data_IF_171479747710
#
_entry.id   IF_171479747710
#
_cell.length_a   1.000
_cell.length_b   1.000
_cell.length_c   1.000
_cell.angle_alpha   90.00
_cell.angle_beta   90.00
_cell.angle_gamma   90.00
#
_symmetry.space_group_name_H-M   'P 1'
#
loop_
_entity.id
_entity.type
_entity.pdbx_description
1 polymer ?
#
# COMPACT_ATOMS: atom_id res chain seq x y z
N UNK A 1 -7.25 0.93 34.20
CA UNK A 1 -7.80 -0.06 32.97
C UNK A 1 -6.77 0.35 31.86
N UNK A 2 -5.56 0.01 31.42
CA UNK A 2 -4.31 -1.23 31.16
C UNK A 2 -4.79 -2.58 30.71
N UNK A 3 -5.89 -2.41 29.94
CA UNK A 3 -6.11 -2.88 28.73
C UNK A 3 -6.33 -2.20 27.23
N UNK A 4 -5.79 -1.13 27.00
CA UNK A 4 -5.79 -0.17 26.14
C UNK A 4 -4.42 0.13 25.10
N UNK A 5 -3.51 -0.55 25.90
CA UNK A 5 -2.19 -0.63 25.31
C UNK A 5 -1.52 -1.78 24.49
N UNK A 6 -2.53 -3.34 24.82
CA UNK A 6 -1.97 -4.55 24.42
C UNK A 6 -2.35 -4.87 23.30
N UNK A 7 -3.04 -4.05 22.21
CA UNK A 7 -3.22 -4.69 20.97
C UNK A 7 -1.90 -3.20 20.13
N UNK A 8 -1.04 -3.70 20.59
CA UNK A 8 0.24 -3.51 19.63
C UNK A 8 0.48 -4.73 18.83
N UNK A 9 -0.12 -5.54 18.32
CA UNK A 9 -0.34 -6.29 17.48
C UNK A 9 -0.16 -5.53 16.21
N UNK A 10 1.79 -5.86 16.39
CA UNK A 10 2.48 -4.60 15.33
C UNK A 10 1.54 -4.28 13.60
N UNK A 11 1.52 -3.29 14.08
CA UNK A 11 1.39 -2.74 12.81
C UNK A 11 2.53 -3.01 11.66
N UNK A 12 3.56 -2.43 12.39
CA UNK A 12 5.15 -3.22 11.40
C UNK A 12 4.95 -4.15 11.22
N UNK A 13 4.59 -5.32 11.75
CA UNK A 13 4.47 -6.44 10.76
C UNK A 13 3.30 -6.49 9.90
N UNK A 14 2.34 -5.85 9.93
CA UNK A 14 1.13 -5.80 8.80
C UNK A 14 2.15 -5.06 7.75
N UNK A 15 2.44 -3.97 7.88
CA UNK A 15 3.50 -2.98 7.01
C UNK A 15 4.71 -3.85 6.47
N UNK A 16 4.91 -5.00 6.92
CA UNK A 16 6.11 -5.96 6.62
C UNK A 16 5.43 -6.57 5.24
N UNK A 17 4.18 -7.29 6.13
CA UNK A 17 3.69 -8.24 5.52
C UNK A 17 2.86 -7.99 4.19
N UNK A 18 2.67 -6.56 4.11
CA UNK A 18 2.04 -5.90 2.72
C UNK A 18 3.20 -5.26 1.56
N UNK A 19 4.16 -4.98 2.28
CA UNK A 19 5.28 -4.66 1.60
C UNK A 19 5.92 -5.97 1.08
N UNK A 20 5.93 -7.28 2.09
CA UNK A 20 6.29 -8.46 0.85
C UNK A 20 5.11 -8.93 -0.65
N UNK A 21 4.06 -8.92 -0.04
CA UNK A 21 2.96 -8.36 -1.04
C UNK A 21 2.98 -7.53 -2.38
N UNK A 22 3.15 -6.80 -2.20
CA UNK A 22 3.90 -5.51 -2.93
C UNK A 22 4.69 -6.10 -3.98
N UNK A 23 6.04 -6.61 -3.66
CA UNK A 23 6.97 -7.68 -4.11
C UNK A 23 6.71 -8.58 -4.86
N UNK A 24 5.84 -9.26 -4.20
CA UNK A 24 4.97 -10.73 -4.97
C UNK A 24 4.25 -10.14 -6.16
N UNK A 25 3.83 -9.03 -5.76
CA UNK A 25 2.47 -8.68 -7.32
C UNK A 25 3.88 -7.89 -8.28
N UNK A 26 5.02 -7.48 -7.94
CA UNK A 26 5.67 -6.94 -9.08
C UNK A 26 6.10 -7.91 -10.20
N UNK A 27 6.80 -8.89 -9.02
CA UNK A 27 7.18 -10.40 -9.55
C UNK A 27 5.93 -10.78 -10.75
N UNK A 28 5.11 -11.16 -9.82
CA UNK A 28 3.91 -11.48 -10.83
C UNK A 28 3.10 -10.95 -11.99
N UNK A 29 3.40 -9.68 -11.98
CA UNK A 29 3.38 -8.44 -13.33
C UNK A 29 4.17 -9.17 -14.22
N UNK A 30 5.36 -9.08 -13.78
CA UNK A 30 6.39 -9.23 -14.14
C UNK A 30 6.40 -10.74 -15.15
N UNK A 31 5.99 -11.95 -14.40
CA UNK A 31 5.48 -13.53 -14.80
C UNK A 31 4.87 -13.52 -16.37
N UNK A 32 3.51 -12.78 -15.77
CA UNK A 32 2.38 -11.99 -16.37
C UNK A 32 2.91 -11.27 -17.78
N UNK A 33 3.67 -10.93 -18.26
CA UNK A 33 4.13 -10.61 -19.40
C UNK A 33 4.45 -11.06 -20.43
N UNK A 34 5.16 -12.71 -19.87
CA UNK A 34 5.48 -13.57 -20.72
C UNK A 34 4.70 -15.02 -20.64
N UNK A 35 3.94 -14.70 -19.84
CA UNK A 35 2.61 -16.07 -19.65
C UNK A 35 1.04 -15.38 -20.61
N UNK A 36 1.24 -13.88 -20.27
CA UNK A 36 -0.07 -12.84 -21.04
C UNK A 36 -1.32 -13.96 -20.52
N UNK A 37 -1.67 -14.50 -19.62
CA UNK A 37 -2.58 -14.96 -19.06
C UNK A 37 -3.23 -14.06 -18.42
N UNK A 38 -5.03 -13.89 -18.88
CA UNK A 38 -5.84 -13.12 -18.44
C UNK A 38 -6.53 -13.44 -17.01
N UNK A 39 -6.46 -14.87 -16.68
CA UNK A 39 -6.47 -15.13 -14.99
C UNK A 39 -5.92 -14.48 -14.20
N UNK A 40 -4.57 -15.11 -14.78
CA UNK A 40 -3.25 -14.04 -13.80
C UNK A 40 -3.54 -13.10 -13.66
N UNK A 41 -4.08 -12.18 -14.47
CA UNK A 41 -3.86 -10.47 -14.39
C UNK A 41 -5.21 -10.33 -13.70
N UNK A 42 -6.21 -11.02 -13.81
CA UNK A 42 -7.31 -10.90 -12.66
C UNK A 42 -6.98 -10.66 -11.38
N UNK A 43 -6.35 -12.41 -11.22
CA UNK A 43 -5.59 -12.57 -9.72
C UNK A 43 -5.36 -11.27 -8.98
N UNK A 44 -4.24 -10.79 -9.83
CA UNK A 44 -3.18 -9.86 -9.75
C UNK A 44 -3.52 -8.69 -9.30
N UNK A 45 -4.82 -8.64 -10.14
CA UNK A 45 -5.57 -6.98 -9.92
C UNK A 45 -6.35 -6.88 -9.05
N UNK A 46 -7.28 -8.05 -8.49
CA UNK A 46 -7.79 -8.09 -6.73
C UNK A 46 -6.76 -7.89 -6.12
N UNK A 47 -5.85 -8.81 -6.18
CA UNK A 47 -4.92 -8.70 -4.83
C UNK A 47 -4.10 -7.44 -4.39
N UNK A 48 -4.18 -6.56 -6.06
CA UNK A 48 -3.43 -5.58 -6.06
C UNK A 48 -4.33 -4.44 -5.39
N UNK A 49 -5.43 -4.70 -5.64
CA UNK A 49 -6.42 -3.41 -4.92
C UNK A 49 -6.48 -4.15 -3.22
N UNK A 50 -6.90 -5.03 -2.73
CA UNK A 50 -6.41 -5.24 -1.36
C UNK A 50 -5.12 -4.61 -0.68
N UNK A 51 -3.95 -4.83 -1.16
CA UNK A 51 -2.26 -4.78 -0.94
C UNK A 51 -2.49 -3.41 -0.94
N UNK A 52 -2.65 -2.46 -2.47
CA UNK A 52 -2.72 -1.15 -2.04
C UNK A 52 -3.84 -0.64 -1.08
N UNK A 53 -4.89 -0.58 -0.84
CA UNK A 53 -5.72 -0.04 -0.04
C UNK A 53 -5.42 -0.34 1.65
N UNK A 54 -4.70 -1.84 2.03
CA UNK A 54 -3.61 -2.22 3.30
C UNK A 54 -2.38 -0.99 3.21
N UNK A 55 -2.04 -0.85 2.13
CA UNK A 55 -0.54 0.06 2.57
C UNK A 55 -1.13 1.22 2.66
N UNK A 56 -2.19 2.03 1.83
CA UNK A 56 -2.66 3.58 1.74
C UNK A 56 -3.46 3.74 3.29
N UNK A 57 -3.96 2.66 4.33
CA UNK A 57 -4.14 2.43 5.63
C UNK A 57 -3.10 2.60 6.38
N UNK A 58 -1.41 1.73 6.04
CA UNK A 58 -0.90 2.03 6.88
C UNK A 58 -0.08 3.09 6.92
N UNK A 59 0.17 3.44 5.64
CA UNK A 59 0.86 4.80 5.52
C UNK A 59 0.69 6.21 5.60
N UNK A 60 -0.79 6.24 6.21
CA UNK A 60 -1.59 7.13 6.31
C UNK A 60 -1.82 6.94 8.14
N UNK A 61 -1.81 6.29 8.76
CA UNK A 61 -1.50 6.10 10.14
C UNK A 61 -0.30 6.41 10.65
N UNK A 62 0.62 6.02 10.13
CA UNK A 62 2.22 6.02 10.28
C UNK A 62 2.61 7.47 9.88
N UNK A 63 2.37 8.40 8.72
CA UNK A 63 1.84 9.68 9.00
C UNK A 63 1.63 10.82 9.81
N UNK A 64 0.46 10.48 10.21
CA UNK A 64 -0.12 10.77 11.55
C UNK A 64 0.80 11.16 12.77
N UNK A 65 0.59 9.66 12.44
CA UNK A 65 1.85 9.28 14.08
C UNK A 65 3.22 9.92 14.03
N UNK A 66 3.61 10.47 12.82
CA UNK A 66 5.10 11.20 12.99
C UNK A 66 4.62 12.80 12.61
N UNK A 67 3.99 13.15 12.53
CA UNK A 67 3.41 14.35 12.54
C UNK A 67 2.95 14.60 14.41
N UNK A 68 2.57 13.64 14.91
CA UNK A 68 2.16 13.72 16.25
C UNK A 68 3.39 13.93 17.39
N UNK A 69 4.52 13.27 16.78
CA UNK A 69 5.89 13.86 17.10
C UNK A 69 6.80 14.94 17.25
N UNK A 70 6.31 15.72 16.93
CA UNK A 70 6.91 17.08 16.72
C UNK A 70 8.30 17.16 16.55
N UNK A 71 8.82 16.97 15.00
CA UNK A 71 9.82 17.02 14.78
C UNK A 71 9.80 18.20 14.17
N UNK A 72 11.68 19.07 14.60
CA UNK A 72 11.44 20.30 13.96
C UNK A 72 11.33 20.50 12.25
N UNK A 73 11.01 21.70 12.35
CA UNK A 73 9.86 22.61 11.34
C UNK A 73 10.55 22.15 9.46
N UNK A 74 11.43 21.85 9.24
CA UNK A 74 12.27 21.63 8.56
C UNK A 74 12.36 20.12 8.10
N UNK A 75 12.45 19.02 8.86
CA UNK A 75 11.89 17.95 8.87
C UNK A 75 10.52 17.72 8.48
N UNK A 76 9.90 17.88 9.36
CA UNK A 76 8.44 17.66 9.74
C UNK A 76 8.22 18.37 7.69
N UNK A 77 8.31 19.43 7.02
CA UNK A 77 8.04 19.64 5.90
C UNK A 77 8.76 18.52 4.79
N UNK A 78 9.72 17.84 4.75
CA UNK A 78 10.38 16.89 3.62
C UNK A 78 9.76 15.82 4.33
N UNK A 79 8.97 15.57 5.65
CA UNK A 79 8.48 14.32 5.56
C UNK A 79 6.74 14.32 5.08
N UNK A 80 6.80 15.55 5.25
CA UNK A 80 5.17 15.97 4.84
C UNK A 80 4.70 15.50 3.24
N UNK A 81 6.19 15.60 2.40
CA UNK A 81 5.79 16.31 1.07
C UNK A 81 6.36 14.42 0.27
N UNK A 82 7.43 13.77 0.82
CA UNK A 82 7.64 12.54 0.80
C UNK A 82 6.14 11.26 1.55
N UNK A 83 5.42 12.14 2.56
CA UNK A 83 4.31 10.84 2.86
C UNK A 83 3.22 11.06 1.75
N UNK A 84 3.08 12.44 1.16
CA UNK A 84 1.95 12.83 0.21
C UNK A 84 2.39 12.56 -1.09
N UNK A 85 3.78 12.39 -1.43
CA UNK A 85 4.33 11.49 -2.68
C UNK A 85 3.60 10.07 -2.33
N UNK A 86 4.07 9.23 -1.54
CA UNK A 86 3.93 7.88 -1.04
C UNK A 86 2.43 7.53 -1.48
N UNK A 87 1.67 8.60 -0.82
CA UNK A 87 0.29 8.30 -0.90
C UNK A 87 -0.35 8.19 -2.34
N UNK A 88 -0.06 9.15 -2.68
CA UNK A 88 0.00 9.69 -4.21
C UNK A 88 -0.07 8.68 -5.39
N UNK A 89 1.14 7.71 -4.80
CA UNK A 89 1.54 6.95 -5.84
C UNK A 89 1.02 5.04 -5.91
N UNK A 90 0.53 5.30 -4.49
CA UNK A 90 -0.10 3.92 -4.06
C UNK A 90 -1.87 4.25 -4.58
N UNK A 91 -2.17 5.45 -4.42
CA UNK A 91 -3.67 5.90 -5.08
C UNK A 91 -3.64 5.50 -5.91
N UNK A 92 -2.33 6.21 -7.00
CA UNK A 92 -2.50 5.93 -8.94
C UNK A 92 -2.89 4.36 -9.01
N UNK A 93 -1.91 3.60 -7.90
CA UNK A 93 -1.89 1.85 -8.23
C UNK A 93 -2.64 1.42 -7.78
N UNK A 94 -3.58 1.60 -7.05
CA UNK A 94 -5.02 1.11 -6.73
C UNK A 94 -5.45 1.77 -7.50
N UNK A 95 -6.17 2.51 -8.27
CA UNK A 95 -6.90 3.55 -9.39
C UNK A 95 -6.43 2.20 -10.40
N UNK A 96 -5.43 2.23 -10.89
CA UNK A 96 -4.77 0.83 -12.18
C UNK A 96 -5.42 -0.48 -12.09
N UNK A 97 -5.30 -0.72 -10.78
CA UNK A 97 -5.94 -2.07 -10.28
C UNK A 97 -7.22 -2.46 -10.70
N UNK A 98 -8.01 -1.32 -10.05
CA UNK A 98 -9.69 -0.80 -9.89
C UNK A 98 -10.04 -0.95 -12.06
N UNK A 99 -9.12 0.05 -12.47
CA UNK A 99 -9.44 0.03 -13.72
C UNK A 99 -9.14 -1.47 -14.22
N UNK A 100 -8.31 -2.28 -14.43
CA UNK A 100 -7.93 -3.60 -15.05
C UNK A 100 -8.73 -4.22 -14.00
N UNK A 101 -9.36 -4.22 -12.99
CA UNK A 101 -10.62 -5.30 -12.45
C UNK A 101 -12.08 -5.04 -13.07
N UNK A 102 -12.10 -3.66 -13.62
CA UNK A 102 -13.52 -3.46 -13.87
C UNK A 102 -13.72 -3.37 -15.29
N UNK A 103 -12.63 -2.66 -15.95
CA UNK A 103 -12.81 -2.07 -17.34
C UNK A 103 -11.39 -3.57 -18.50
N UNK A 104 -11.50 -4.45 -17.62
CA UNK A 104 -11.53 -5.77 -18.70
C UNK A 104 -12.55 -5.93 -19.11
N UNK A 105 -12.97 -5.41 -20.41
CA UNK A 105 -13.99 -5.54 -21.48
C UNK A 105 -13.40 -6.50 -21.89
N UNK A 106 -13.98 -7.97 -22.49
CA UNK A 106 -13.24 -8.75 -23.73
C UNK A 106 -12.73 -8.34 -24.85
#
# INVERSE_FOLDING_TARGET
>A
SLYGYTTRRSLSAFGSFLIMGLFGIVIASIVNIFLASSGLAFVISVLGVLIFAGLIAYDTQRLKEQYAEGLGQEVETKTAVWGALTLYLNFLNLFLFLLRLFGNRN
#
